data_IF_683103988365
#
_entry.id   IF_683103988365
#
_cell.length_a   1.000
_cell.length_b   1.000
_cell.length_c   1.000
_cell.angle_alpha   90.00
_cell.angle_beta   90.00
_cell.angle_gamma   90.00
#
_symmetry.space_group_name_H-M   'P 1'
#
loop_
_entity.id
_entity.type
_entity.pdbx_description
1 polymer ?
#
# COMPACT_ATOMS: atom_id res chain seq x y z
N UNK A 1 -41.68 52.34 16.87
CA UNK A 1 -40.19 52.28 17.29
C UNK A 1 -39.62 51.23 17.92
N UNK A 2 -38.97 50.09 17.35
CA UNK A 2 -38.01 49.04 18.25
C UNK A 2 -38.86 48.15 18.61
N UNK A 3 -39.12 46.42 17.75
CA UNK A 3 -38.85 45.54 17.92
C UNK A 3 -39.39 44.37 16.72
N UNK A 4 -38.52 44.53 15.62
CA UNK A 4 -38.09 43.17 14.81
C UNK A 4 -36.74 42.75 14.80
N UNK A 5 -35.44 43.16 15.37
CA UNK A 5 -34.53 42.92 15.78
C UNK A 5 -33.81 41.40 16.58
N UNK A 6 -34.89 41.31 17.58
CA UNK A 6 -34.85 40.56 18.96
C UNK A 6 -35.58 38.81 17.78
N UNK A 7 -36.03 38.83 17.21
CA UNK A 7 -36.50 37.69 16.27
C UNK A 7 -35.46 36.69 15.24
N UNK A 8 -34.21 38.19 14.71
CA UNK A 8 -33.45 37.53 13.56
C UNK A 8 -32.17 37.30 14.59
N UNK A 9 -31.86 37.88 15.85
CA UNK A 9 -30.81 37.22 16.79
C UNK A 9 -31.07 35.66 16.82
N UNK A 10 -32.39 34.91 17.61
CA UNK A 10 -32.53 33.56 18.27
C UNK A 10 -32.59 33.00 17.17
N UNK A 11 -32.92 33.36 15.87
CA UNK A 11 -32.64 32.10 14.60
C UNK A 11 -31.39 31.85 13.99
N UNK A 12 -30.22 33.06 14.08
CA UNK A 12 -28.74 32.71 13.22
C UNK A 12 -28.52 32.32 14.64
N UNK A 13 -28.38 32.21 15.92
CA UNK A 13 -27.03 32.65 16.53
C UNK A 13 -26.77 31.41 17.95
N UNK A 14 -27.57 30.02 17.51
CA UNK A 14 -27.86 28.87 18.88
C UNK A 14 -27.59 27.54 17.97
N UNK A 15 -28.06 27.35 16.76
CA UNK A 15 -28.79 25.95 16.37
C UNK A 15 -26.97 25.44 16.16
N UNK A 16 -26.54 26.40 14.99
CA UNK A 16 -25.03 26.72 14.60
C UNK A 16 -23.92 26.34 15.52
N UNK A 17 -23.95 27.13 16.67
CA UNK A 17 -23.01 27.18 17.49
C UNK A 17 -22.98 25.65 18.52
N UNK A 18 -23.90 25.06 18.70
CA UNK A 18 -24.05 23.46 18.92
C UNK A 18 -23.60 22.66 18.27
N UNK A 19 -23.57 22.78 16.93
CA UNK A 19 -23.88 21.41 16.08
C UNK A 19 -21.94 22.03 15.66
N UNK A 20 -21.52 23.03 15.66
CA UNK A 20 -20.01 22.89 15.32
C UNK A 20 -19.37 22.93 16.94
N UNK A 21 -20.01 23.17 17.32
CA UNK A 21 -19.16 22.75 19.14
C UNK A 21 -19.16 21.26 19.28
N UNK A 22 -20.09 20.58 18.62
CA UNK A 22 -20.14 18.98 18.69
C UNK A 22 -19.22 18.76 17.60
N UNK A 23 -18.76 19.24 16.91
CA UNK A 23 -18.20 18.79 15.84
C UNK A 23 -16.80 19.00 16.30
N UNK A 24 -16.52 19.74 16.64
CA UNK A 24 -15.12 20.22 17.49
C UNK A 24 -14.33 19.36 18.57
N UNK A 25 -15.81 19.39 19.43
CA UNK A 25 -15.53 18.29 20.24
C UNK A 25 -14.80 16.94 20.05
N UNK A 26 -15.60 16.40 18.88
CA UNK A 26 -15.38 15.20 18.31
C UNK A 26 -14.04 15.06 17.45
N UNK A 27 -13.91 16.01 16.82
CA UNK A 27 -12.39 16.23 16.17
C UNK A 27 -11.85 16.05 17.46
N UNK A 28 -11.62 17.11 18.22
CA UNK A 28 -10.45 17.16 19.62
C UNK A 28 -10.34 15.66 20.06
N UNK A 29 -11.60 15.04 20.51
CA UNK A 29 -11.13 13.73 21.01
C UNK A 29 -10.47 12.83 19.87
N UNK A 30 -11.07 12.82 19.29
CA UNK A 30 -10.80 11.41 18.35
C UNK A 30 -9.66 12.09 17.91
N UNK A 31 -8.60 13.45 17.58
CA UNK A 31 -7.29 14.20 17.83
C UNK A 31 -6.53 13.54 19.15
N UNK A 32 -7.10 13.30 20.16
CA UNK A 32 -6.50 13.06 21.68
C UNK A 32 -6.58 11.75 21.46
N UNK A 33 -7.29 10.64 20.95
CA UNK A 33 -7.25 9.46 20.94
C UNK A 33 -6.07 8.96 19.82
N UNK A 34 -5.78 9.73 18.90
CA UNK A 34 -4.94 9.42 17.92
C UNK A 34 -3.33 9.89 18.91
N UNK A 35 -3.34 10.77 19.13
CA UNK A 35 -1.98 11.16 19.84
C UNK A 35 -1.99 10.34 21.40
N UNK A 36 -3.05 9.74 21.85
CA UNK A 36 -2.78 8.62 23.15
C UNK A 36 -2.05 7.52 22.41
N UNK A 37 -2.84 7.32 21.12
CA UNK A 37 -2.45 5.64 20.28
C UNK A 37 -1.12 5.71 19.62
N UNK A 38 -0.68 7.10 19.48
CA UNK A 38 0.23 6.87 19.16
C UNK A 38 1.40 6.98 19.97
N UNK A 39 1.21 7.37 20.95
CA UNK A 39 2.15 7.49 22.18
C UNK A 39 2.38 6.12 22.86
N UNK A 40 1.16 5.72 23.07
CA UNK A 40 1.25 3.91 23.52
C UNK A 40 1.69 3.02 22.56
N UNK A 41 1.84 3.77 21.50
CA UNK A 41 2.40 2.19 20.18
C UNK A 41 4.18 2.70 20.37
N UNK A 42 4.34 4.04 20.59
CA UNK A 42 5.74 4.54 20.96
C UNK A 42 6.30 3.57 21.84
N UNK A 43 5.88 3.79 23.37
CA UNK A 43 5.90 3.54 24.35
C UNK A 43 6.05 1.42 24.37
N UNK A 44 4.87 0.88 23.37
CA UNK A 44 5.53 -0.25 23.16
C UNK A 44 6.85 -0.62 22.25
N UNK A 45 6.91 0.18 21.04
CA UNK A 45 7.57 -0.35 20.30
C UNK A 45 9.24 -0.11 20.96
N UNK A 46 9.49 1.18 21.88
CA UNK A 46 10.62 1.41 22.88
C UNK A 46 10.74 0.36 24.25
N UNK A 47 10.05 -0.20 24.58
CA UNK A 47 9.67 -1.46 25.39
C UNK A 47 10.25 -2.80 24.47
N UNK A 48 10.53 -2.73 23.39
CA UNK A 48 11.16 -4.31 22.55
C UNK A 48 12.77 -3.81 22.14
N UNK A 49 13.18 -2.51 22.25
CA UNK A 49 14.06 -2.03 21.80
C UNK A 49 15.21 -2.17 23.23
N UNK A 50 14.72 -1.92 24.50
CA UNK A 50 15.13 -2.05 25.17
C UNK A 50 14.71 -3.27 25.98
N UNK A 51 13.92 -4.07 26.11
CA UNK A 51 14.29 -5.91 25.53
C UNK A 51 15.15 -6.40 24.98
N UNK A 52 15.36 -6.17 23.93
CA UNK A 52 16.52 -6.42 23.23
C UNK A 52 17.88 -5.72 24.22
N UNK A 53 18.08 -4.77 24.03
CA UNK A 53 19.24 -4.18 24.71
C UNK A 53 19.67 -4.82 26.26
N UNK A 54 18.70 -5.02 26.88
CA UNK A 54 18.81 -5.94 28.36
C UNK A 54 18.95 -7.34 28.01
N UNK A 55 18.42 -7.88 27.40
CA UNK A 55 19.04 -9.44 27.03
C UNK A 55 20.20 -9.05 26.38
N UNK A 56 20.56 -8.13 25.32
CA UNK A 56 22.06 -8.09 24.64
C UNK A 56 22.80 -8.32 26.16
N UNK A 57 22.66 -6.80 27.18
CA UNK A 57 23.40 -6.76 28.07
C UNK A 57 23.57 -7.98 29.25
N UNK A 58 22.72 -8.66 29.36
CA UNK A 58 22.80 -9.58 30.61
C UNK A 58 23.39 -10.97 29.88
N UNK A 59 23.22 -11.17 28.79
CA UNK A 59 24.51 -12.06 27.87
C UNK A 59 26.03 -12.00 28.50
N UNK A 60 26.25 -10.66 27.85
CA UNK A 60 27.41 -10.15 27.57
C UNK A 60 28.05 -9.93 29.25
N UNK A 61 27.01 -9.51 30.31
CA UNK A 61 27.70 -9.93 32.01
C UNK A 61 27.85 -11.52 31.86
N UNK A 62 26.73 -12.09 31.72
CA UNK A 62 27.02 -13.15 32.33
C UNK A 62 28.38 -14.55 31.51
N UNK A 63 28.75 -13.55 30.12
CA UNK A 63 30.13 -14.25 29.82
C UNK A 63 31.07 -13.62 30.21
N UNK A 64 31.06 -12.75 30.72
CA UNK A 64 32.03 -11.51 31.89
C UNK A 64 32.54 -12.74 33.29
N UNK A 65 31.24 -12.66 33.75
CA UNK A 65 31.11 -13.70 35.44
C UNK A 65 31.74 -15.48 34.87
N UNK A 66 31.14 -15.99 33.82
CA UNK A 66 31.66 -17.13 33.69
C UNK A 66 33.27 -17.44 33.44
N UNK A 67 33.88 -16.20 32.62
CA UNK A 67 35.37 -15.84 32.67
C UNK A 67 36.31 -15.72 33.66
N UNK A 68 35.63 -14.83 34.62
CA UNK A 68 36.20 -14.94 36.13
C UNK A 68 36.24 -15.85 36.76
N UNK A 69 34.69 -16.37 37.18
CA UNK A 69 34.52 -17.61 37.71
C UNK A 69 35.96 -18.64 37.52
N UNK A 70 35.80 -19.37 36.05
CA UNK A 70 36.86 -19.94 35.64
C UNK A 70 38.24 -19.70 35.65
N UNK A 71 38.54 -18.44 35.84
CA UNK A 71 40.43 -17.64 36.20
C UNK A 71 40.12 -17.80 37.77
N UNK A 72 39.04 -18.00 39.05
CA UNK A 72 39.16 -18.01 40.17
C UNK A 72 39.42 -19.64 40.68
N UNK A 73 38.14 -20.31 40.13
CA UNK A 73 37.72 -21.92 40.83
C UNK A 73 38.57 -22.64 40.18
N UNK A 74 38.84 -22.48 39.09
CA UNK A 74 39.17 -23.85 38.47
C UNK A 74 38.65 -25.41 38.54
N UNK A 75 37.22 -25.33 38.92
CA UNK A 75 36.34 -26.06 39.65
C UNK A 75 35.09 -26.17 38.60
N UNK A 76 34.09 -26.80 38.10
CA UNK A 76 33.66 -26.54 36.74
C UNK A 76 32.36 -26.77 37.62
N UNK A 77 32.37 -27.81 39.01
CA UNK A 77 30.85 -27.90 39.58
C UNK A 77 30.91 -26.75 40.52
N UNK A 78 31.79 -26.04 41.41
CA UNK A 78 32.30 -25.30 42.21
C UNK A 78 31.25 -23.22 41.02
N UNK A 79 31.89 -23.21 40.32
CA UNK A 79 31.74 -22.49 38.84
C UNK A 79 30.50 -22.37 38.56
N UNK A 80 29.89 -23.66 37.77
CA UNK A 80 28.15 -23.57 38.15
C UNK A 80 27.14 -23.24 38.94
N UNK A 81 27.83 -23.09 40.24
CA UNK A 81 26.79 -22.96 41.54
C UNK A 81 27.12 -21.56 41.81
N UNK A 82 28.11 -20.79 42.08
CA UNK A 82 28.40 -19.71 42.06
C UNK A 82 27.64 -18.60 41.31
N UNK A 83 27.97 -19.35 39.36
CA UNK A 83 26.91 -18.20 38.42
C UNK A 83 25.87 -18.25 38.59
N UNK A 84 25.10 -19.64 38.79
CA UNK A 84 23.64 -19.94 39.88
C UNK A 84 23.27 -18.87 40.54
N UNK A 85 23.89 -18.40 41.71
CA UNK A 85 23.29 -17.77 42.67
C UNK A 85 23.92 -16.13 42.50
N UNK A 86 24.80 -15.93 41.39
CA UNK A 86 24.54 -14.48 41.32
C UNK A 86 24.06 -14.21 40.00
N UNK A 87 23.92 -14.69 39.11
CA UNK A 87 23.54 -14.11 37.93
C UNK A 87 22.20 -14.93 37.39
N UNK A 88 21.77 -16.80 37.92
CA UNK A 88 20.33 -16.69 37.48
C UNK A 88 19.28 -15.85 37.84
N UNK A 89 19.07 -15.27 39.21
CA UNK A 89 18.11 -14.29 39.04
C UNK A 89 17.68 -13.57 38.14
N UNK A 90 19.08 -13.13 38.31
CA UNK A 90 19.09 -11.72 37.28
C UNK A 90 18.65 -12.13 35.65
N UNK A 91 18.90 -12.86 35.07
CA UNK A 91 18.28 -13.95 33.92
C UNK A 91 17.16 -14.42 33.98
N UNK A 92 16.27 -14.93 34.57
CA UNK A 92 14.90 -15.23 35.32
C UNK A 92 13.79 -13.79 35.22
N UNK A 93 14.67 -12.48 35.96
CA UNK A 93 14.05 -11.21 35.59
C UNK A 93 14.16 -10.92 34.01
N UNK A 94 15.33 -11.21 33.41
CA UNK A 94 15.19 -10.30 32.27
C UNK A 94 14.15 -11.06 30.81
N UNK A 95 14.40 -12.25 31.12
CA UNK A 95 13.30 -13.34 30.91
C UNK A 95 12.07 -13.17 30.67
N UNK A 96 11.77 -13.10 32.15
CA UNK A 96 10.20 -12.33 32.75
C UNK A 96 9.76 -11.71 32.26
N UNK A 97 10.53 -10.33 32.32
CA UNK A 97 10.27 -9.00 31.35
C UNK A 97 10.31 -8.94 30.32
N UNK A 98 11.29 -9.88 29.33
CA UNK A 98 10.78 -9.98 27.56
C UNK A 98 9.87 -10.78 27.35
N UNK A 99 9.50 -11.98 28.09
CA UNK A 99 8.26 -12.39 28.02
C UNK A 99 6.99 -11.42 27.88
N UNK A 100 6.83 -10.65 28.62
CA UNK A 100 5.68 -10.26 29.29
C UNK A 100 5.63 -8.64 27.91
N UNK A 101 6.23 -8.26 27.82
CA UNK A 101 6.40 -7.19 26.57
C UNK A 101 6.30 -7.75 25.41
N UNK A 102 6.78 -9.21 25.05
CA UNK A 102 6.73 -9.23 23.84
C UNK A 102 4.99 -10.06 23.17
N UNK A 103 4.56 -10.40 24.71
CA UNK A 103 3.11 -10.92 24.74
C UNK A 103 2.09 -9.96 24.33
N UNK A 104 2.66 -8.68 25.11
CA UNK A 104 2.05 -7.94 24.89
C UNK A 104 1.31 -6.56 24.02
N UNK A 105 2.91 -7.02 23.18
CA UNK A 105 3.13 -6.52 21.70
C UNK A 105 2.18 -6.82 20.58
N UNK A 106 1.63 -5.43 20.21
CA UNK A 106 0.46 -5.21 19.56
C UNK A 106 0.61 -4.59 17.78
N UNK A 107 2.62 -4.15 18.03
CA UNK A 107 2.69 -2.81 16.88
C UNK A 107 2.93 -4.17 15.37
N UNK A 108 4.22 -2.98 15.14
CA UNK A 108 4.75 -4.07 13.84
C UNK A 108 5.66 -5.05 13.71
N UNK A 109 5.43 -6.09 13.15
CA UNK A 109 6.86 -6.97 13.25
C UNK A 109 8.28 -6.41 12.73
N UNK A 110 8.47 -4.93 12.12
CA UNK A 110 9.48 -4.72 11.77
C UNK A 110 10.13 -4.31 12.61
N UNK A 111 9.45 -3.88 14.22
CA UNK A 111 10.10 -3.75 15.43
C UNK A 111 10.69 -4.99 16.55
N UNK A 112 9.86 -5.75 16.25
CA UNK A 112 10.41 -7.27 16.98
C UNK A 112 11.36 -7.93 15.55
N UNK A 113 11.71 -7.83 14.84
CA UNK A 113 12.89 -8.33 14.01
C UNK A 113 14.29 -8.01 14.05
N UNK A 114 15.01 -6.94 15.13
CA UNK A 114 16.18 -7.52 15.69
C UNK A 114 16.14 -8.05 16.61
N UNK A 115 15.33 -8.12 17.73
CA UNK A 115 14.69 -9.24 18.75
C UNK A 115 14.90 -10.42 18.17
N UNK A 116 13.90 -11.08 17.05
CA UNK A 116 13.80 -12.03 16.79
C UNK A 116 15.20 -12.89 16.57
N UNK A 117 15.77 -11.74 15.44
CA UNK A 117 16.78 -12.16 14.89
C UNK A 117 18.27 -12.27 16.00
N UNK A 118 18.26 -11.67 16.95
CA UNK A 118 19.43 -12.01 18.45
C UNK A 118 18.92 -13.25 18.56
N UNK A 119 17.84 -13.38 19.24
CA UNK A 119 17.28 -14.79 19.71
C UNK A 119 17.40 -15.98 18.69
N UNK A 120 17.58 -16.01 17.53
CA UNK A 120 17.58 -16.50 16.48
C UNK A 120 18.70 -17.49 16.50
N UNK A 121 20.01 -15.80 16.28
CA UNK A 121 21.74 -16.30 15.91
C UNK A 121 22.19 -16.82 17.39
N UNK A 122 21.52 -16.25 18.35
CA UNK A 122 22.23 -16.89 19.97
C UNK A 122 21.35 -18.28 20.42
N UNK A 123 20.22 -18.64 19.82
CA UNK A 123 19.63 -19.43 20.49
C UNK A 123 20.56 -20.62 21.19
N UNK A 124 21.30 -21.51 20.42
CA UNK A 124 21.84 -22.32 21.12
C UNK A 124 22.39 -22.01 22.48
N UNK A 125 23.22 -20.99 22.33
CA UNK A 125 24.05 -20.19 23.48
C UNK A 125 23.38 -19.69 24.91
N UNK A 126 22.03 -19.32 24.05
CA UNK A 126 20.62 -18.97 25.30
C UNK A 126 20.46 -19.95 26.07
N UNK A 127 20.30 -21.24 25.30
CA UNK A 127 19.40 -22.54 25.73
C UNK A 127 20.46 -22.77 26.98
N UNK A 128 21.83 -23.22 26.33
CA UNK A 128 22.87 -23.91 27.29
C UNK A 128 22.70 -23.00 28.19
N UNK A 129 23.15 -21.55 28.53
CA UNK A 129 23.02 -20.42 29.46
C UNK A 129 22.22 -20.73 30.26
N UNK A 130 20.48 -21.09 29.88
CA UNK A 130 19.57 -20.80 30.88
C UNK A 130 19.34 -22.13 31.22
N UNK A 131 19.83 -23.32 30.80
CA UNK A 131 20.14 -24.86 31.19
C UNK A 131 20.98 -24.47 32.69
N UNK A 132 22.07 -24.21 32.38
CA UNK A 132 23.30 -24.19 33.57
C UNK A 132 22.34 -23.13 34.83
N UNK A 133 22.23 -22.29 34.55
CA UNK A 133 20.96 -21.39 35.52
C UNK A 133 20.24 -21.49 35.72
N UNK A 134 19.27 -22.66 35.40
CA UNK A 134 17.91 -23.08 35.66
C UNK A 134 17.01 -22.41 35.20
N UNK A 135 17.05 -21.68 34.42
CA UNK A 135 16.01 -20.44 33.94
C UNK A 135 15.20 -21.18 32.34
N UNK A 136 15.34 -22.78 31.89
CA UNK A 136 15.02 -23.45 30.67
C UNK A 136 13.75 -23.42 30.64
N UNK A 137 12.48 -22.63 31.49
CA UNK A 137 11.30 -23.18 30.85
C UNK A 137 10.72 -21.45 30.68
N UNK A 138 11.23 -20.60 31.52
CA UNK A 138 11.13 -18.96 31.09
C UNK A 138 11.57 -18.68 29.31
N UNK A 139 12.85 -19.43 29.08
CA UNK A 139 13.59 -18.87 28.35
C UNK A 139 12.92 -19.61 27.36
N UNK A 140 12.46 -21.07 27.25
CA UNK A 140 11.80 -21.54 26.20
C UNK A 140 10.39 -20.71 25.56
N UNK A 141 9.27 -20.90 26.91
CA UNK A 141 7.99 -19.75 26.64
C UNK A 141 8.42 -18.40 26.02
N UNK A 142 10.14 -17.76 26.28
CA UNK A 142 10.02 -16.31 25.74
C UNK A 142 10.01 -16.70 24.59
N UNK A 143 11.04 -17.58 23.97
CA UNK A 143 11.61 -17.86 22.20
C UNK A 143 9.95 -18.65 21.74
N UNK A 144 9.55 -19.08 22.30
CA UNK A 144 8.28 -19.92 21.42
C UNK A 144 7.24 -18.65 21.73
N UNK A 145 7.16 -17.76 22.16
CA UNK A 145 6.45 -16.52 22.33
C UNK A 145 6.43 -16.09 20.94
N UNK A 146 8.03 -15.23 21.50
CA UNK A 146 8.50 -14.43 20.12
C UNK A 146 8.40 -14.53 18.96
N UNK A 147 8.68 -16.22 18.43
CA UNK A 147 8.60 -16.79 17.39
C UNK A 147 7.15 -16.70 16.87
N UNK A 148 6.23 -17.57 17.99
CA UNK A 148 4.40 -17.40 17.11
C UNK A 148 4.36 -15.83 16.93
N UNK A 149 4.64 -14.93 18.09
CA UNK A 149 3.93 -13.62 17.69
C UNK A 149 4.25 -12.55 16.46
N UNK A 150 5.84 -13.38 16.11
CA UNK A 150 6.32 -12.60 14.59
C UNK A 150 5.42 -13.06 13.73
N UNK A 151 5.15 -14.54 13.43
CA UNK A 151 3.87 -15.04 12.64
C UNK A 151 2.96 -14.33 12.86
N UNK A 152 2.56 -14.26 14.03
CA UNK A 152 0.69 -13.56 14.20
C UNK A 152 1.03 -12.16 13.79
N UNK A 153 2.16 -11.17 13.94
CA UNK A 153 2.29 -10.00 13.39
C UNK A 153 1.99 -9.38 12.05
N UNK A 154 3.06 -10.53 11.31
CA UNK A 154 2.85 -10.79 9.91
C UNK A 154 1.64 -11.12 9.14
N UNK A 155 0.84 -12.36 9.66
CA UNK A 155 -0.39 -12.09 9.30
C UNK A 155 -1.82 -11.32 9.68
N UNK A 156 -1.58 -10.58 11.09
CA UNK A 156 -2.42 -9.59 11.54
C UNK A 156 -2.49 -8.07 10.14
N UNK A 157 -0.97 -7.73 10.04
CA UNK A 157 -0.80 -6.94 9.18
C UNK A 157 -1.40 -7.19 7.88
N UNK A 158 -2.04 -8.57 7.13
CA UNK A 158 -2.32 -8.91 6.13
C UNK A 158 -4.00 -8.44 6.32
N UNK A 159 -4.21 -8.94 7.23
CA UNK A 159 -5.56 -9.01 7.52
C UNK A 159 -6.20 -7.43 7.71
N UNK A 160 -5.50 -6.90 8.53
CA UNK A 160 -5.82 -4.92 8.65
C UNK A 160 -5.85 -4.36 7.46
N UNK A 161 -4.81 -5.01 6.65
CA UNK A 161 -4.51 -4.79 4.91
C UNK A 161 -5.76 -4.62 4.12
N UNK A 162 -6.41 -6.16 4.35
CA UNK A 162 -7.39 -6.68 3.48
C UNK A 162 -8.75 -5.88 4.04
N UNK A 163 -9.12 -5.47 5.89
CA UNK A 163 -9.86 -4.68 6.29
C UNK A 163 -10.13 -3.53 5.80
N UNK A 164 -9.37 -2.63 5.06
CA UNK A 164 -9.18 -1.02 4.82
C UNK A 164 -8.89 -0.42 6.65
N UNK A 165 -8.16 -1.11 7.49
CA UNK A 165 -7.40 -0.42 8.60
C UNK A 165 -6.12 0.50 8.14
N UNK A 166 -5.23 -0.09 7.14
CA UNK A 166 -3.82 0.44 6.84
C UNK A 166 -3.98 1.45 5.96
N UNK A 167 -3.16 2.60 5.64
CA UNK A 167 -3.42 3.14 4.38
C UNK A 167 -4.39 4.42 4.66
N UNK A 168 -5.34 4.35 5.72
CA UNK A 168 -6.70 5.54 5.56
C UNK A 168 -7.66 5.80 4.51
N UNK A 169 -8.28 6.63 4.87
CA UNK A 169 -8.92 6.90 3.58
C UNK A 169 -8.64 7.93 2.84
N UNK A 170 -7.31 8.40 2.99
CA UNK A 170 -6.86 9.51 1.32
C UNK A 170 -6.78 8.23 0.37
N UNK A 171 -7.85 9.16 -1.08
CA UNK A 171 -7.59 8.71 -2.20
C UNK A 171 -7.29 9.49 -3.06
N UNK A 172 -6.02 9.36 -3.67
CA UNK A 172 -5.38 10.73 -4.89
C UNK A 172 -6.58 10.95 -5.90
N UNK A 173 -7.05 12.41 -5.87
CA UNK A 173 -7.50 12.80 -6.85
C UNK A 173 -7.44 12.13 -8.44
N UNK A 174 -6.05 12.72 -8.63
CA UNK A 174 -5.68 12.05 -9.81
C UNK A 174 -5.69 10.67 -10.72
N UNK A 175 -6.17 9.97 -9.34
CA UNK A 175 -5.79 8.32 -9.74
C UNK A 175 -4.24 7.92 -9.16
N UNK A 176 -3.57 8.88 -8.90
CA UNK A 176 -2.16 8.43 -8.73
C UNK A 176 -1.85 7.25 -7.91
N UNK A 177 -0.63 6.50 -7.51
CA UNK A 177 -0.13 5.73 -6.74
C UNK A 177 -0.29 5.59 -5.80
N UNK A 178 -1.21 4.94 -4.63
CA UNK A 178 -1.94 5.16 -3.75
C UNK A 178 -0.57 4.33 -2.47
N UNK A 179 0.15 5.61 -1.43
CA UNK A 179 0.71 5.19 -0.82
C UNK A 179 1.13 3.52 0.11
N UNK A 180 -0.31 3.05 -0.10
CA UNK A 180 -0.40 1.72 0.65
C UNK A 180 0.51 0.43 -0.42
N UNK A 181 0.58 1.09 -1.36
CA UNK A 181 1.21 -0.02 -2.39
C UNK A 181 2.55 0.01 -2.20
N UNK A 182 3.49 1.45 -2.16
CA UNK A 182 4.85 1.48 -1.82
C UNK A 182 5.52 1.00 -0.41
N UNK A 183 4.03 1.40 0.21
CA UNK A 183 4.44 0.81 1.85
C UNK A 183 4.09 -0.88 2.21
N UNK A 184 3.78 -1.39 1.52
CA UNK A 184 3.24 -2.82 1.31
C UNK A 184 4.13 -3.41 0.75
N UNK A 185 4.95 -2.82 -0.32
CA UNK A 185 6.00 -3.15 -1.04
C UNK A 185 7.53 -3.61 -0.41
N UNK A 186 7.46 -2.10 0.27
CA UNK A 186 8.90 -2.18 1.51
C UNK A 186 8.91 -3.32 2.55
N UNK A 187 7.66 -3.43 3.12
CA UNK A 187 7.96 -4.48 4.02
C UNK A 187 8.18 -5.94 3.70
N UNK A 188 7.48 -5.70 2.46
CA UNK A 188 7.77 -7.44 1.57
C UNK A 188 9.43 -7.64 0.87
N UNK A 189 9.90 -6.46 0.67
CA UNK A 189 11.50 -6.33 0.49
C UNK A 189 11.80 -6.81 1.88
N UNK A 190 11.52 -6.08 2.62
CA UNK A 190 12.91 -6.57 4.53
C UNK A 190 12.26 -7.91 4.47
N UNK A 191 11.22 -8.52 4.46
CA UNK A 191 10.76 -9.87 4.73
C UNK A 191 11.75 -10.76 3.80
N UNK A 192 12.08 -10.59 2.78
CA UNK A 192 12.70 -11.32 1.55
C UNK A 192 14.00 -11.22 2.02
N UNK A 193 14.87 -9.77 2.41
CA UNK A 193 15.94 -10.02 3.06
C UNK A 193 16.51 -10.53 4.05
N UNK A 194 15.11 -10.57 4.39
CA UNK A 194 15.57 -12.25 5.43
C UNK A 194 14.68 -13.40 5.48
N UNK A 195 14.81 -13.70 4.45
CA UNK A 195 14.63 -15.41 4.42
C UNK A 195 14.79 -16.48 4.87
N UNK A 196 16.20 -16.29 5.50
CA UNK A 196 16.27 -17.43 5.97
C UNK A 196 16.26 -17.07 7.55
N UNK A 197 16.06 -16.53 8.33
CA UNK A 197 15.53 -15.52 9.66
C UNK A 197 14.08 -16.25 9.35
N UNK A 198 13.33 -15.61 8.37
CA UNK A 198 11.55 -16.15 8.49
C UNK A 198 11.17 -17.38 7.95
N UNK A 199 11.89 -17.97 7.02
CA UNK A 199 11.99 -19.75 7.27
C UNK A 199 12.01 -20.17 8.93
N UNK A 200 13.21 -19.72 9.92
CA UNK A 200 13.71 -20.23 11.34
C UNK A 200 12.10 -19.90 11.70
N UNK A 201 11.84 -18.46 11.64
CA UNK A 201 10.58 -18.39 12.51
C UNK A 201 9.25 -19.20 12.03
N UNK A 202 9.09 -19.75 11.02
CA UNK A 202 8.09 -20.13 10.51
C UNK A 202 8.14 -21.83 11.35
N UNK A 203 9.35 -22.61 10.78
CA UNK A 203 9.42 -23.56 11.25
C UNK A 203 9.37 -23.49 13.04
N UNK A 204 10.07 -22.51 13.55
CA UNK A 204 10.00 -23.17 15.28
C UNK A 204 8.79 -22.24 15.26
N UNK A 205 7.91 -21.66 14.66
CA UNK A 205 6.52 -21.69 15.08
C UNK A 205 5.42 -22.62 15.14
N UNK A 206 5.77 -23.65 14.36
CA UNK A 206 5.18 -24.91 13.95
C UNK A 206 4.14 -24.57 13.04
N UNK A 207 4.35 -23.07 11.94
CA UNK A 207 3.43 -22.61 10.98
C UNK A 207 3.69 -23.49 9.37
N UNK A 208 2.60 -24.45 8.86
CA UNK A 208 2.49 -25.00 7.70
C UNK A 208 2.47 -23.67 6.38
N UNK A 209 3.09 -22.65 6.67
CA UNK A 209 2.77 -21.61 5.47
C UNK A 209 4.73 -21.07 5.03
N UNK A 210 4.82 -21.19 3.62
CA UNK A 210 5.65 -20.80 3.15
C UNK A 210 6.44 -19.52 3.05
N UNK A 211 7.22 -18.67 3.16
CA UNK A 211 7.62 -17.55 3.22
C UNK A 211 7.24 -17.08 1.94
N UNK A 212 7.10 -17.63 0.56
CA UNK A 212 6.18 -17.39 -0.98
C UNK A 212 4.85 -16.96 -0.72
N UNK A 213 4.37 -18.11 -0.20
CA UNK A 213 2.69 -18.51 0.25
C UNK A 213 2.20 -17.19 1.73
N UNK A 214 2.78 -16.31 2.28
CA UNK A 214 2.98 -15.01 3.05
C UNK A 214 2.90 -13.68 2.82
N UNK A 215 4.10 -13.67 1.15
CA UNK A 215 4.25 -12.58 0.23
C UNK A 215 3.15 -12.59 -1.01
N UNK A 216 2.52 -13.61 -1.52
CA UNK A 216 1.63 -14.26 -2.27
C UNK A 216 0.68 -13.21 -1.74
N UNK A 217 -0.32 -14.05 -0.54
CA UNK A 217 -1.31 -13.39 0.47
C UNK A 217 -1.17 -11.93 0.99
N UNK A 218 -0.14 -11.38 0.94
CA UNK A 218 -0.07 -9.98 1.55
C UNK A 218 -0.22 -9.67 0.19
N UNK A 219 0.16 -9.92 -1.33
CA UNK A 219 -0.31 -8.92 -2.13
C UNK A 219 -1.83 -8.79 -2.75
N UNK A 220 -2.02 -10.23 -2.24
CA UNK A 220 -3.64 -10.33 -2.51
C UNK A 220 -4.57 -9.25 -2.01
N UNK A 221 -4.26 -9.27 -0.55
CA UNK A 221 -4.66 -8.42 0.62
C UNK A 221 -4.58 -6.96 0.07
N UNK A 222 -3.54 -6.77 -0.85
CA UNK A 222 -3.19 -5.41 -0.97
C UNK A 222 -3.99 -5.09 -2.61
N UNK A 223 -3.96 -6.27 -2.91
CA UNK A 223 -4.91 -6.02 -4.18
C UNK A 223 -6.32 -5.98 -3.91
N UNK A 224 -7.01 -6.25 -3.03
CA UNK A 224 -8.12 -6.22 -2.74
C UNK A 224 -8.83 -4.83 -1.59
N UNK A 225 -7.22 -4.57 -1.18
CA UNK A 225 -7.40 -3.28 -0.32
C UNK A 225 -7.73 -2.04 -1.84
N UNK A 226 -7.11 -2.21 -2.86
CA UNK A 226 -7.03 -0.80 -4.32
C UNK A 226 -8.03 -1.09 -4.31
N UNK A 227 -8.59 -2.39 -4.94
CA UNK A 227 -9.84 -2.56 -5.27
C UNK A 227 -11.17 -2.02 -4.88
N UNK A 228 -11.36 -2.18 -3.45
CA UNK A 228 -12.15 -2.06 -2.75
C UNK A 228 -11.91 -0.13 -2.56
N UNK A 229 -10.99 0.73 -2.40
CA UNK A 229 -10.49 1.77 -2.81
C UNK A 229 -10.59 2.49 -4.09
N UNK A 230 -10.60 1.88 -4.88
CA UNK A 230 -11.25 2.24 -6.39
C UNK A 230 -12.64 2.44 -6.99
N UNK A 231 -13.21 1.51 -5.77
CA UNK A 231 -14.67 1.20 -5.78
C UNK A 231 -15.63 2.80 -5.34
N UNK A 232 -15.03 3.61 -4.66
CA UNK A 232 -14.70 4.85 -4.17
C UNK A 232 -14.75 6.02 -4.46
N UNK A 233 -14.46 5.60 -6.11
CA UNK A 233 -14.27 6.95 -7.15
C UNK A 233 -15.86 6.63 -8.04
N UNK A 234 -16.08 7.81 -8.24
CA UNK A 234 -17.49 8.60 -8.80
C UNK A 234 -17.40 8.32 -10.30
N UNK A 235 -16.42 8.44 -10.60
CA UNK A 235 -15.95 8.35 -12.40
C UNK A 235 -15.37 6.85 -12.07
N UNK A 236 -15.69 6.16 -13.28
CA UNK A 236 -15.32 4.77 -13.43
C UNK A 236 -14.07 5.09 -14.04
N UNK A 237 -13.95 5.89 -15.00
CA UNK A 237 -12.70 6.13 -15.62
C UNK A 237 -11.41 6.26 -14.54
N UNK A 238 -11.68 6.94 -13.92
CA UNK A 238 -10.86 7.84 -12.63
C UNK A 238 -10.31 6.02 -11.85
N UNK A 239 -11.69 5.55 -11.95
CA UNK A 239 -11.09 4.25 -10.60
C UNK A 239 -10.69 3.37 -11.12
N UNK A 240 -10.22 2.74 -12.80
CA UNK A 240 -9.71 2.45 -13.73
C UNK A 240 -8.41 2.63 -13.86
N UNK A 241 -7.93 3.63 -13.70
CA UNK A 241 -6.67 4.45 -14.34
C UNK A 241 -5.80 4.21 -12.50
N UNK A 242 -6.71 4.59 -11.53
CA UNK A 242 -5.89 4.02 -10.28
C UNK A 242 -5.29 2.99 -10.44
N UNK A 243 -6.34 1.54 -10.87
CA UNK A 243 -6.05 0.34 -10.60
C UNK A 243 -4.89 0.03 -11.82
N UNK A 244 -4.87 0.72 -12.75
CA UNK A 244 -3.46 0.46 -13.88
C UNK A 244 -2.17 1.33 -13.17
N UNK A 245 -2.18 2.22 -12.72
CA UNK A 245 -1.19 3.23 -12.04
C UNK A 245 -0.69 2.13 -10.78
N UNK A 246 -1.35 1.43 -9.81
CA UNK A 246 -1.23 0.64 -8.54
C UNK A 246 -0.68 -0.79 -9.00
N UNK A 247 -1.25 -1.58 -10.02
CA UNK A 247 -0.85 -2.55 -10.31
C UNK A 247 0.57 -2.71 -11.29
N UNK A 248 0.55 -1.94 -11.79
CA UNK A 248 1.83 -1.28 -12.94
C UNK A 248 2.96 -1.27 -12.06
N UNK A 249 2.74 -0.25 -10.73
CA UNK A 249 3.92 -0.27 -10.02
C UNK A 249 3.99 -1.60 -9.03
N UNK A 250 2.89 -1.91 -8.57
CA UNK A 250 3.58 -3.48 -7.90
C UNK A 250 4.09 -4.62 -8.73
N UNK A 251 3.38 -4.59 -9.97
CA UNK A 251 4.53 -5.99 -11.40
C UNK A 251 5.27 -5.21 -11.49
N UNK A 252 6.15 -4.02 -11.50
CA UNK A 252 7.42 -3.44 -12.05
C UNK A 252 7.79 -3.63 -10.92
N UNK A 253 7.80 -3.06 -9.60
CA UNK A 253 8.54 -3.30 -8.04
C UNK A 253 8.65 -4.84 -8.23
N UNK A 254 7.76 -5.72 -8.28
CA UNK A 254 8.35 -7.55 -7.93
C UNK A 254 9.39 -7.37 -9.15
N UNK A 255 9.34 -7.61 -10.38
CA UNK A 255 9.91 -7.63 -11.51
C UNK A 255 10.95 -6.99 -10.89
N UNK A 256 11.04 -6.02 -10.39
CA UNK A 256 12.81 -5.20 -10.37
C UNK A 256 13.76 -6.21 -8.93
N UNK A 257 12.71 -6.71 -8.06
CA UNK A 257 13.25 -7.17 -7.00
C UNK A 257 13.52 -8.67 -7.17
N UNK A 258 14.35 -9.01 -7.94
CA UNK A 258 14.78 -10.36 -8.17
C UNK A 258 14.53 -11.43 -7.57
N UNK A 259 15.04 -11.41 -5.86
CA UNK A 259 14.47 -11.99 -4.77
C UNK A 259 13.16 -12.37 -4.24
N UNK A 260 12.68 -11.44 -4.45
CA UNK A 260 10.50 -11.19 -3.94
C UNK A 260 10.27 -12.05 -5.36
N UNK A 261 10.66 -11.78 -6.70
CA UNK A 261 10.25 -12.25 -7.84
C UNK A 261 10.36 -14.06 -7.65
N UNK A 262 11.52 -14.33 -7.32
CA UNK A 262 11.33 -15.55 -7.28
C UNK A 262 11.19 -16.56 -6.01
N UNK A 263 10.76 -15.33 -5.07
CA UNK A 263 10.11 -16.25 -3.79
C UNK A 263 8.62 -16.14 -4.23
N UNK A 264 7.84 -15.17 -4.68
CA UNK A 264 6.69 -15.66 -5.18
C UNK A 264 6.67 -16.46 -6.61
N UNK A 265 7.17 -16.64 -7.51
CA UNK A 265 7.42 -17.64 -7.89
C UNK A 265 7.47 -19.44 -7.84
N UNK A 266 8.28 -19.57 -6.70
CA UNK A 266 8.20 -20.89 -5.97
C UNK A 266 7.36 -21.23 -5.97
N UNK A 267 6.27 -20.30 -4.57
CA UNK A 267 4.63 -20.99 -4.66
C UNK A 267 4.21 -20.70 -5.70
N UNK A 268 3.75 -19.66 -6.39
CA UNK A 268 3.00 -19.71 -7.16
C UNK A 268 3.57 -18.91 -8.86
N UNK A 269 4.02 -19.40 -9.57
CA UNK A 269 4.92 -19.18 -10.70
C UNK A 269 4.18 -18.56 -11.67
N UNK A 270 2.85 -18.45 -11.95
CA UNK A 270 2.12 -17.41 -12.77
C UNK A 270 1.04 -16.42 -11.88
N UNK A 271 2.16 -15.82 -10.67
CA UNK A 271 1.09 -14.91 -10.14
C UNK A 271 1.93 -13.64 -10.47
N UNK A 272 3.28 -13.11 -10.58
CA UNK A 272 3.79 -11.73 -10.40
C UNK A 272 2.95 -11.55 -11.97
N UNK A 273 2.92 -12.26 -13.25
CA UNK A 273 2.13 -12.02 -14.92
C UNK A 273 0.85 -11.89 -14.33
N UNK A 274 0.31 -12.18 -12.94
CA UNK A 274 -1.16 -11.54 -12.97
C UNK A 274 -1.55 -9.77 -12.66
N UNK A 275 -0.68 -9.13 -12.08
CA UNK A 275 -0.46 -7.82 -12.20
C UNK A 275 -0.63 -6.81 -13.14
N UNK A 276 0.26 -7.81 -14.62
CA UNK A 276 0.12 -6.86 -15.72
C UNK A 276 -1.33 -7.26 -16.42
N UNK A 277 -1.44 -8.59 -16.29
CA UNK A 277 -3.01 -9.23 -17.22
C UNK A 277 -4.07 -8.21 -16.35
N UNK A 278 -4.13 -8.18 -15.06
CA UNK A 278 -5.26 -7.08 -14.38
C UNK A 278 -5.18 -5.83 -15.03
N UNK A 279 -4.42 -5.11 -14.64
CA UNK A 279 -3.78 -3.89 -15.30
C UNK A 279 -4.62 -3.57 -17.02
N UNK A 280 -3.66 -4.41 -17.90
CA UNK A 280 -4.45 -4.43 -19.14
C UNK A 280 -5.81 -4.59 -19.07
N UNK A 281 -6.56 -5.32 -18.61
CA UNK A 281 -7.67 -5.45 -18.46
C UNK A 281 -8.68 -3.94 -18.03
N UNK A 282 -8.27 -3.40 -16.78
CA UNK A 282 -8.64 -2.01 -16.61
C UNK A 282 -8.27 -1.05 -17.52
N UNK A 283 -7.23 -1.23 -18.16
CA UNK A 283 -6.45 -0.47 -19.32
C UNK A 283 -7.77 -0.30 -20.66
N UNK A 284 -8.49 -1.37 -20.87
CA UNK A 284 -9.24 -1.83 -21.93
C UNK A 284 -10.71 -1.05 -21.12
N UNK A 285 -11.10 -0.98 -19.72
CA UNK A 285 -12.07 -0.31 -19.38
C UNK A 285 -11.68 1.31 -19.20
N UNK A 286 -10.76 1.67 -19.09
CA UNK A 286 -10.61 3.12 -19.16
C UNK A 286 -10.50 3.47 -20.53
N UNK A 287 -9.94 2.84 -21.46
CA UNK A 287 -9.84 2.92 -23.00
C UNK A 287 -11.66 3.71 -23.19
N UNK A 288 -12.54 2.47 -22.82
CA UNK A 288 -13.80 2.50 -23.77
C UNK A 288 -14.33 4.04 -23.47
N UNK A 289 -13.95 4.76 -22.63
CA UNK A 289 -14.70 6.15 -22.98
C UNK A 289 -14.10 7.08 -24.08
N UNK A 290 -12.78 6.77 -24.33
CA UNK A 290 -12.15 6.75 -25.37
C UNK A 290 -12.66 6.91 -27.32
N UNK A 291 -13.14 5.45 -26.77
CA UNK A 291 -13.47 5.03 -28.06
C UNK A 291 -15.16 5.52 -28.55
N UNK A 292 -15.45 5.37 -27.39
CA UNK A 292 -17.15 5.90 -27.56
C UNK A 292 -16.79 7.66 -28.06
N UNK A 293 -15.87 8.52 -27.91
CA UNK A 293 -15.65 9.65 -29.09
C UNK A 293 -14.91 9.36 -30.40
N UNK A 294 -14.43 8.18 -30.59
CA UNK A 294 -14.40 7.58 -31.48
C UNK A 294 -15.19 7.57 -32.50
N UNK A 295 -16.07 6.45 -31.35
CA UNK A 295 -17.78 6.19 -32.71
C UNK A 295 -18.37 7.12 -32.84
N UNK A 296 -18.14 8.28 -32.68
CA UNK A 296 -19.12 9.14 -33.38
C UNK A 296 -18.58 9.46 -34.93
N UNK A 297 -17.56 8.74 -35.16
CA UNK A 297 -17.25 8.53 -36.94
C UNK A 297 -17.93 7.62 -37.70
N UNK A 298 -18.29 6.95 -36.89
CA UNK A 298 -18.91 5.26 -37.31
C UNK A 298 -20.37 5.51 -38.01
N UNK A 299 -20.45 5.89 -39.24
CA UNK A 299 -21.48 6.31 -39.69
C UNK A 299 -22.86 5.26 -39.96
N UNK A 300 -22.67 3.72 -39.25
CA UNK A 300 -22.89 2.43 -39.80
C UNK A 300 -24.60 3.06 -38.86
N UNK A 301 -25.53 3.58 -39.60
CA UNK A 301 -27.05 4.02 -39.02
C UNK A 301 -27.68 2.96 -39.11
N UNK A 302 -27.97 2.36 -38.26
CA UNK A 302 -29.31 0.69 -38.45
C UNK A 302 -30.12 1.65 -39.42
N UNK A 303 -30.89 0.19 -39.89
CA UNK A 303 -31.75 0.58 -41.37
C UNK A 303 -33.07 1.65 -40.63
N UNK A 304 -33.47 3.07 -41.32
CA UNK A 304 -33.83 3.77 -40.95
C UNK A 304 -33.89 5.30 -40.18
N UNK A 305 -32.56 5.35 -40.08
CA UNK A 305 -32.04 6.49 -39.29
C UNK A 305 -31.62 7.03 -40.46
N UNK A 306 -31.67 8.96 -40.68
CA UNK A 306 -31.39 9.12 -41.76
C UNK A 306 -29.93 9.98 -41.61
N UNK A 307 -28.72 10.07 -42.75
CA UNK A 307 -27.80 10.31 -42.52
C UNK A 307 -27.66 11.72 -41.54
N UNK A 308 -26.75 11.55 -40.81
CA UNK A 308 -26.26 12.87 -39.82
C UNK A 308 -25.16 13.86 -40.91
N UNK A 309 -25.39 15.16 -41.18
CA UNK A 309 -24.66 15.75 -42.26
C UNK A 309 -23.29 16.00 -40.95
N UNK A 310 -22.00 16.08 -42.20
CA UNK A 310 -21.00 16.06 -41.50
C UNK A 310 -20.63 17.16 -40.78
N UNK A 311 -21.64 18.06 -40.69
CA UNK A 311 -20.97 19.30 -39.41
C UNK A 311 -21.61 19.00 -38.19
N UNK A 312 -22.83 18.58 -38.41
CA UNK A 312 -23.79 17.67 -36.74
C UNK A 312 -22.82 16.65 -36.19
N UNK A 313 -21.63 15.83 -37.15
CA UNK A 313 -20.93 14.94 -36.19
C UNK A 313 -19.63 15.33 -35.79
N UNK A 314 -19.32 16.34 -36.58
CA UNK A 314 -18.16 17.10 -35.95
C UNK A 314 -19.00 17.81 -34.47
N UNK A 315 -19.76 18.60 -34.68
CA UNK A 315 -20.16 18.93 -33.29
C UNK A 315 -20.35 18.89 -32.15
N UNK A 316 -20.89 17.06 -32.66
CA UNK A 316 -20.96 16.03 -31.37
C UNK A 316 -19.30 15.84 -30.85
N UNK A 317 -18.92 15.60 -32.00
CA UNK A 317 -17.27 15.00 -31.58
C UNK A 317 -16.56 16.01 -30.92
N UNK A 318 -16.85 17.25 -31.31
CA UNK A 318 -15.93 18.76 -30.48
C UNK A 318 -16.34 18.32 -29.06
N UNK A 319 -17.67 18.22 -28.60
CA UNK A 319 -18.38 18.30 -27.65
C UNK A 319 -18.11 17.22 -26.72
N UNK A 320 -17.66 15.70 -27.49
CA UNK A 320 -17.74 14.76 -26.22
C UNK A 320 -16.12 14.95 -26.08
N UNK A 321 -15.34 14.94 -27.20
CA UNK A 321 -14.02 15.52 -26.91
C UNK A 321 -13.26 16.40 -25.62
N UNK A 322 -14.12 17.81 -25.78
CA UNK A 322 -13.45 18.43 -25.28
C UNK A 322 -14.39 17.99 -23.34
N UNK A 323 -15.43 17.45 -23.43
CA UNK A 323 -15.77 16.96 -22.22
C UNK A 323 -14.85 15.93 -21.67
N UNK A 324 -14.25 14.91 -22.36
CA UNK A 324 -13.90 14.05 -21.89
C UNK A 324 -12.12 14.83 -21.49
N UNK A 325 -11.22 15.10 -22.19
CA UNK A 325 -10.35 16.60 -22.20
C UNK A 325 -10.37 16.99 -20.74
N UNK A 326 -11.25 18.25 -20.49
CA UNK A 326 -11.69 19.15 -19.59
C UNK A 326 -11.50 17.79 -18.00
N UNK A 327 -11.98 17.00 -18.49
CA UNK A 327 -12.26 16.15 -16.95
C UNK A 327 -11.18 15.20 -16.66
N UNK A 328 -10.89 14.60 -17.93
CA UNK A 328 -8.99 13.99 -17.62
C UNK A 328 -7.60 14.69 -17.53
N UNK A 329 -8.03 16.16 -17.93
CA UNK A 329 -6.55 16.85 -17.34
C UNK A 329 -6.31 16.73 -15.99
N UNK A 330 -6.58 16.13 -15.14
CA UNK A 330 -6.23 16.31 -14.02
C UNK A 330 -6.02 14.80 -13.55
N UNK A 331 -5.54 14.04 -14.28
CA UNK A 331 -5.53 12.32 -14.16
C UNK A 331 -3.87 12.32 -14.44
N UNK A 332 -3.43 11.78 -13.82
CA UNK A 332 -1.88 10.75 -13.47
C UNK A 332 -1.81 9.74 -14.03
N UNK A 333 -1.26 9.47 -15.03
CA UNK A 333 -0.51 8.26 -15.07
C UNK A 333 1.08 8.16 -14.39
N UNK A 334 1.38 7.38 -13.25
CA UNK A 334 2.69 7.52 -12.79
C UNK A 334 3.70 7.20 -13.54
N UNK A 335 3.89 6.19 -14.40
CA UNK A 335 4.94 5.35 -14.98
C UNK A 335 4.67 5.89 -16.67
N UNK A 336 5.99 7.03 -16.87
CA UNK A 336 6.42 7.46 -18.36
C UNK A 336 5.88 6.60 -19.17
N UNK A 337 6.18 5.18 -19.39
CA UNK A 337 6.00 4.16 -20.63
C UNK A 337 4.88 3.77 -20.77
N UNK A 338 3.90 3.48 -19.47
CA UNK A 338 2.85 3.56 -19.31
C UNK A 338 1.98 4.45 -19.84
N UNK A 339 1.93 5.91 -20.14
CA UNK A 339 1.41 7.08 -19.85
C UNK A 339 1.30 7.33 -21.44
N UNK A 340 2.77 6.64 -22.08
CA UNK A 340 3.08 6.89 -23.87
C UNK A 340 2.53 6.33 -24.23
N UNK A 341 2.03 4.58 -23.79
CA UNK A 341 1.16 3.41 -24.40
C UNK A 341 -0.26 3.87 -24.41
N UNK A 342 -0.95 4.44 -23.15
CA UNK A 342 -2.17 4.85 -23.15
C UNK A 342 -2.37 6.00 -24.48
N UNK A 343 -1.30 6.92 -24.43
CA UNK A 343 -1.53 7.89 -25.39
C UNK A 343 -1.57 7.16 -26.54
N UNK A 344 -0.82 6.57 -27.13
CA UNK A 344 -0.89 5.71 -28.19
C UNK A 344 -1.97 5.15 -28.80
N UNK A 345 -2.62 4.28 -27.47
CA UNK A 345 -3.90 3.89 -27.85
C UNK A 345 -5.31 4.49 -27.92
N UNK A 346 -5.22 5.78 -27.00
CA UNK A 346 -6.18 6.95 -27.35
C UNK A 346 -6.03 7.83 -28.74
N UNK A 347 -4.77 7.59 -29.30
CA UNK A 347 -4.30 8.20 -30.50
C UNK A 347 -5.34 7.16 -31.76
N UNK A 348 -5.10 5.80 -31.24
CA UNK A 348 -5.49 4.88 -32.70
C UNK A 348 -7.06 4.84 -32.79
N UNK A 349 -7.67 5.33 -30.96
CA UNK A 349 -8.94 4.85 -30.90
C UNK A 349 -10.21 6.45 -31.88
N UNK A 350 -9.11 7.44 -31.23
CA UNK A 350 -9.91 8.88 -31.76
C UNK A 350 -9.01 10.13 -33.03
N UNK A 351 -8.11 9.57 -33.35
CA UNK A 351 -7.11 10.47 -34.27
C UNK A 351 -7.63 9.80 -35.61
N UNK A 352 -7.61 8.02 -35.30
CA UNK A 352 -7.41 7.40 -36.55
C UNK A 352 -8.68 7.53 -37.13
N UNK A 353 -10.07 7.52 -36.53
CA UNK A 353 -11.11 7.55 -36.82
C UNK A 353 -11.49 8.91 -37.63
N UNK A 354 -10.87 10.19 -36.80
CA UNK A 354 -11.37 11.25 -37.24
C UNK A 354 -10.75 11.66 -38.83
N UNK A 355 -9.51 11.07 -39.11
CA UNK A 355 -8.49 11.39 -39.77
C UNK A 355 -9.55 10.13 -41.47
N UNK A 356 -9.49 9.53 -41.47
CA UNK A 356 -10.43 8.72 -42.14
C UNK A 356 -11.55 9.15 -42.37
N UNK A 357 -12.49 9.72 -41.59
CA UNK A 357 -13.43 10.08 -41.89
C UNK A 357 -13.26 11.82 -42.54
N UNK A 358 -12.25 12.62 -42.18
CA UNK A 358 -11.89 13.55 -42.69
C UNK A 358 -11.92 13.51 -44.16
N UNK A 359 -10.99 12.26 -44.78
CA UNK A 359 -10.63 12.28 -45.57
C UNK A 359 -11.51 11.60 -46.57
N UNK A 360 -12.55 10.77 -46.51
CA UNK A 360 -14.03 10.39 -46.95
C UNK A 360 -14.78 11.30 -47.19
N UNK A 361 -14.76 12.60 -46.24
CA UNK A 361 -15.25 14.12 -46.77
C UNK A 361 -14.72 15.17 -47.12
N UNK A 362 -13.77 14.94 -47.67
CA UNK A 362 -12.98 16.04 -47.69
C UNK A 362 -13.67 17.49 -48.32
N UNK A 363 -14.34 17.00 -49.10
CA UNK A 363 -15.07 18.34 -49.83
C UNK A 363 -15.81 18.99 -49.13
N UNK A 364 -16.71 18.31 -48.40
CA UNK A 364 -17.33 19.25 -47.35
C UNK A 364 -16.37 19.39 -46.05
N UNK A 365 -15.60 18.82 -45.11
CA UNK A 365 -14.85 19.46 -44.54
C UNK A 365 -14.21 20.67 -45.17
N UNK A 366 -13.18 20.81 -46.68
CA UNK A 366 -12.66 22.20 -47.08
C UNK A 366 -13.26 23.45 -47.07
N UNK A 367 -14.63 22.79 -47.67
CA UNK A 367 -15.83 23.84 -47.39
C UNK A 367 -16.02 24.39 -45.85
N UNK A 368 -16.04 23.57 -44.58
CA UNK A 368 -16.67 23.88 -43.35
C UNK A 368 -15.01 24.70 -42.69
N UNK A 369 -14.22 24.12 -43.55
CA UNK A 369 -13.01 24.97 -42.39
C UNK A 369 -12.64 26.60 -43.15
N UNK A 370 -13.15 26.71 -44.52
CA UNK A 370 -13.33 28.01 -45.18
C UNK A 370 -13.93 29.22 -45.01
N UNK A 371 -15.01 28.34 -44.42
CA UNK A 371 -16.44 29.07 -44.04
C UNK A 371 -16.47 29.43 -42.57
N UNK A 372 -15.37 30.43 -41.97
CA UNK A 372 -15.39 30.83 -40.74
C UNK A 372 -15.08 30.21 -39.72
N UNK A 373 -13.89 29.07 -39.83
CA UNK A 373 -13.49 27.94 -39.08
C UNK A 373 -14.75 27.34 -38.34
N UNK A 374 -15.21 27.02 -39.06
CA UNK A 374 -16.13 25.83 -38.30
C UNK A 374 -16.30 24.91 -37.64
N UNK A 375 -14.72 23.98 -37.93
CA UNK A 375 -14.32 22.72 -37.34
C UNK A 375 -13.05 23.85 -36.04
N UNK A 376 -13.49 22.98 -34.81
CA UNK A 376 -12.15 23.50 -33.99
C UNK A 376 -11.38 22.63 -34.24
N UNK A 377 -11.09 21.67 -34.38
CA UNK A 377 -9.77 20.81 -34.37
C UNK A 377 -9.39 20.83 -35.64
N UNK A 378 -8.39 20.37 -35.75
CA UNK A 378 -7.37 19.84 -37.06
C UNK A 378 -6.93 18.63 -36.78
N UNK A 379 -6.13 17.39 -37.33
CA UNK A 379 -5.49 16.45 -36.90
C UNK A 379 -4.72 16.47 -35.69
N UNK A 380 -3.48 17.63 -36.16
CA UNK A 380 -1.83 18.01 -34.97
C UNK A 380 -2.61 18.42 -34.23
N UNK A 381 -4.01 19.22 -34.01
CA UNK A 381 -4.65 19.68 -32.60
C UNK A 381 -4.71 18.60 -31.73
N UNK A 382 -5.67 17.78 -32.19
CA UNK A 382 -5.78 16.27 -31.99
C UNK A 382 -5.03 15.69 -30.78
N UNK A 383 -4.13 15.69 -31.95
CA UNK A 383 -2.44 14.84 -31.49
C UNK A 383 -1.95 15.35 -30.67
N UNK A 384 -1.82 16.96 -30.66
CA UNK A 384 -0.82 17.47 -29.79
C UNK A 384 -1.89 17.27 -27.85
N UNK A 385 -3.16 17.44 -28.58
CA UNK A 385 -3.86 17.67 -26.78
C UNK A 385 -3.92 16.56 -25.87
N UNK A 386 -4.11 15.31 -26.96
CA UNK A 386 -3.79 13.69 -26.93
C UNK A 386 -2.56 13.89 -26.12
N UNK A 387 -1.49 14.20 -26.38
CA UNK A 387 0.11 14.02 -26.09
C UNK A 387 0.39 14.48 -25.05
N UNK A 388 -0.50 15.47 -24.28
CA UNK A 388 -0.99 16.59 -23.09
C UNK A 388 -1.45 15.87 -22.03
N UNK A 389 -2.13 14.82 -22.14
CA UNK A 389 -2.99 13.97 -21.32
C UNK A 389 -1.47 13.69 -20.30
N UNK A 390 -2.10 13.60 -19.30
CA UNK A 390 -1.23 13.30 -18.01
C UNK A 390 0.41 13.78 -17.78
N UNK A 391 0.65 14.44 -18.35
CA UNK A 391 1.88 15.61 -18.51
C UNK A 391 1.66 15.88 -16.60
N UNK A 392 2.73 15.94 -15.79
CA UNK A 392 2.33 16.59 -14.35
C UNK A 392 2.50 17.87 -14.76
N UNK A 393 3.01 19.16 -15.45
CA UNK A 393 3.15 19.88 -15.93
C UNK A 393 1.85 20.57 -16.86
N UNK A 394 0.54 21.17 -16.08
CA UNK A 394 0.03 22.16 -17.11
C UNK A 394 -0.48 22.95 -15.80
#
# INVERSE_FOLDING_TARGET
MMKPLQFIADQIGLNNRVKSGQFVKTALKKAASRIADSNDQLHRDNAIAVTLFMLSSTVVLIQLETEQSSAVFGNVSVEAEVLRQIVGACLGRVLSHALRVVDSYEGSFMILLPLARFMLKHANQLASLSENLGESAQFASLQSSLYRKSIILIKDYRLRLSEDQIGGRFLPQDGNVHPISSGTLNLLKVLVQQQKLLNQLIQRAEVHESPGALAVQILKALSQNLRQKSSTYEDPALASLFMINNLQYIGQTVSRERTLLALLQGDQTAFPSSFETEAQSYLQQFLKVWAKVGEVFNTDLGPGEEKRSVKSIFTVFTREFDAIVEQQKIYCVADQITANNVRMRIKSLVLQPFVEFSKKNSQECSELFEADRQLKYDAETIEMIIDRLFDATL
#
